data_IF_880425281320
#
_entry.id   IF_880425281320
#
_cell.length_a   1.000
_cell.length_b   1.000
_cell.length_c   1.000
_cell.angle_alpha   90.00
_cell.angle_beta   90.00
_cell.angle_gamma   90.00
#
_symmetry.space_group_name_H-M   'P 1'
#
loop_
_entity.id
_entity.type
_entity.pdbx_description
1 polymer ?
#
# COMPACT_ATOMS: atom_id res chain seq x y z
N UNK A 1 -58.92 -16.89 81.25
CA UNK A 1 -58.70 -15.84 80.05
C UNK A 1 -58.02 -16.35 78.88
N UNK A 2 -59.13 -17.41 78.03
CA UNK A 2 -60.25 -16.69 77.49
C UNK A 2 -59.52 -15.76 76.84
N UNK A 3 -60.31 -15.92 75.40
CA UNK A 3 -60.46 -15.23 74.05
C UNK A 3 -59.53 -15.24 73.14
N UNK A 4 -59.05 -16.11 72.05
CA UNK A 4 -60.85 -15.20 70.89
C UNK A 4 -60.19 -16.29 69.74
N UNK A 5 -61.31 -16.57 68.78
CA UNK A 5 -61.06 -16.80 67.76
C UNK A 5 -60.04 -18.23 67.29
N UNK A 6 -60.04 -18.99 66.78
CA UNK A 6 -60.78 -20.01 65.85
C UNK A 6 -61.41 -19.16 64.53
N UNK A 7 -60.94 -19.56 63.61
CA UNK A 7 -61.30 -18.81 62.17
C UNK A 7 -61.47 -17.97 61.82
N UNK A 8 -60.54 -17.60 61.20
CA UNK A 8 -60.20 -16.92 59.84
C UNK A 8 -59.33 -17.56 58.74
N UNK A 9 -60.18 -19.27 58.59
CA UNK A 9 -60.12 -19.47 57.37
C UNK A 9 -59.64 -18.47 56.23
N UNK A 10 -58.81 -19.43 55.46
CA UNK A 10 -58.71 -18.57 53.91
C UNK A 10 -58.47 -17.24 53.54
N UNK A 11 -57.73 -16.94 53.36
CA UNK A 11 -56.89 -16.75 51.54
C UNK A 11 -55.77 -16.49 51.17
N UNK A 12 -55.75 -17.02 49.89
CA UNK A 12 -54.37 -16.91 49.01
C UNK A 12 -53.10 -16.32 49.72
N UNK A 13 -52.47 -17.74 48.96
CA UNK A 13 -51.87 -17.86 47.63
C UNK A 13 -50.85 -16.92 47.35
N UNK A 14 -49.80 -17.63 46.97
CA UNK A 14 -48.44 -17.19 46.14
C UNK A 14 -47.63 -16.12 45.97
N UNK A 15 -46.24 -16.56 46.01
CA UNK A 15 -44.87 -15.72 45.26
C UNK A 15 -44.57 -14.86 46.10
N UNK A 16 -43.04 -14.81 46.06
CA UNK A 16 -42.24 -14.53 45.51
C UNK A 16 -40.54 -14.11 45.77
N UNK A 17 -40.12 -14.98 45.42
CA UNK A 17 -38.31 -14.97 45.20
C UNK A 17 -37.97 -14.69 44.14
N UNK A 18 -37.34 -13.35 45.00
CA UNK A 18 -36.50 -12.33 44.05
C UNK A 18 -35.37 -12.13 43.53
N UNK A 19 -35.37 -13.60 42.97
CA UNK A 19 -34.04 -13.75 41.45
C UNK A 19 -34.46 -12.82 41.08
N UNK A 20 -32.97 -11.67 40.92
CA UNK A 20 -32.82 -10.69 40.14
C UNK A 20 -31.68 -11.02 39.15
N UNK A 21 -32.02 -11.97 38.33
CA UNK A 21 -31.18 -11.94 37.08
C UNK A 21 -31.11 -11.05 35.86
N UNK A 22 -30.20 -10.03 36.42
CA UNK A 22 -30.42 -9.35 35.23
C UNK A 22 -28.88 -9.16 34.58
N UNK A 23 -29.23 -10.14 33.23
CA UNK A 23 -28.25 -10.47 32.42
C UNK A 23 -28.58 -11.14 31.36
N UNK A 24 -29.55 -10.56 30.77
CA UNK A 24 -30.64 -11.49 29.58
C UNK A 24 -30.55 -10.48 28.54
N UNK A 25 -29.68 -9.28 27.83
CA UNK A 25 -29.37 -9.16 26.45
C UNK A 25 -28.44 -9.13 25.00
N UNK A 26 -27.69 -10.07 25.78
CA UNK A 26 -26.68 -9.90 25.00
C UNK A 26 -27.28 -11.68 23.58
N UNK A 27 -28.19 -12.27 24.28
CA UNK A 27 -28.41 -13.93 23.77
C UNK A 27 -29.87 -13.85 22.92
N UNK A 28 -29.82 -13.18 22.38
CA UNK A 28 -30.98 -12.67 21.02
C UNK A 28 -30.16 -12.36 19.77
N UNK A 29 -28.90 -11.97 19.43
CA UNK A 29 -28.44 -11.92 17.99
C UNK A 29 -28.71 -13.37 17.40
N UNK A 30 -27.88 -14.23 18.05
CA UNK A 30 -27.36 -15.40 17.65
C UNK A 30 -28.64 -16.57 16.68
N UNK A 31 -29.83 -16.21 17.35
CA UNK A 31 -30.85 -17.19 17.16
C UNK A 31 -31.92 -16.60 15.66
N UNK A 32 -31.54 -16.06 14.96
CA UNK A 32 -31.77 -15.81 13.09
C UNK A 32 -30.73 -15.97 12.27
N UNK A 33 -30.15 -16.88 12.99
CA UNK A 33 -29.01 -17.65 11.81
C UNK A 33 -29.68 -18.82 10.78
N UNK A 34 -30.75 -18.66 10.11
CA UNK A 34 -31.28 -19.49 8.99
C UNK A 34 -30.48 -19.28 7.67
N UNK A 35 -30.07 -20.85 8.17
CA UNK A 35 -28.87 -20.82 7.48
C UNK A 35 -28.52 -20.38 5.82
N UNK A 36 -27.35 -20.01 5.35
CA UNK A 36 -26.60 -20.19 4.34
C UNK A 36 -26.63 -21.45 3.62
N UNK A 37 -27.18 -21.78 2.71
CA UNK A 37 -27.08 -22.78 2.22
C UNK A 37 -25.52 -23.29 1.57
N UNK A 38 -25.13 -24.46 1.68
CA UNK A 38 -23.76 -24.97 0.76
C UNK A 38 -23.82 -24.02 -0.35
N UNK A 39 -24.75 -24.55 -1.40
CA UNK A 39 -25.03 -24.15 -2.59
C UNK A 39 -24.71 -22.77 -2.85
N UNK A 40 -25.39 -22.05 -2.12
CA UNK A 40 -25.15 -19.93 -2.49
C UNK A 40 -23.49 -19.76 -1.94
N UNK A 41 -23.11 -20.36 -1.39
CA UNK A 41 -21.61 -20.32 -0.60
C UNK A 41 -20.98 -20.41 -1.67
N UNK A 42 -20.94 -22.06 -2.55
CA UNK A 42 -20.43 -22.67 -3.88
C UNK A 42 -20.72 -21.44 -4.72
N UNK A 43 -21.75 -21.32 -4.94
CA UNK A 43 -22.23 -20.20 -6.34
C UNK A 43 -20.94 -18.84 -6.50
N UNK A 44 -21.03 -18.19 -4.80
CA UNK A 44 -19.85 -17.38 -4.97
C UNK A 44 -18.34 -17.37 -4.88
N UNK A 45 -18.18 -18.54 -4.83
CA UNK A 45 -17.20 -18.77 -4.76
C UNK A 45 -15.99 -19.31 -6.47
N UNK A 46 -17.17 -19.86 -6.89
CA UNK A 46 -17.32 -20.01 -8.16
C UNK A 46 -17.24 -18.76 -9.24
N UNK A 47 -17.89 -18.02 -9.20
CA UNK A 47 -18.11 -16.56 -9.95
C UNK A 47 -16.80 -15.96 -9.26
N UNK A 48 -16.13 -15.79 -8.04
CA UNK A 48 -15.09 -15.26 -7.73
C UNK A 48 -13.79 -16.01 -8.34
N UNK A 49 -13.64 -17.37 -8.63
CA UNK A 49 -12.84 -17.54 -9.08
C UNK A 49 -12.46 -17.68 -10.23
N UNK A 50 -13.84 -17.16 -11.29
CA UNK A 50 -13.78 -17.77 -12.29
C UNK A 50 -12.95 -15.51 -12.74
N UNK A 51 -13.88 -15.00 -12.00
CA UNK A 51 -13.29 -13.00 -12.62
C UNK A 51 -11.68 -13.36 -11.74
N UNK A 52 -11.30 -14.11 -10.49
CA UNK A 52 -9.64 -14.14 -10.27
C UNK A 52 -9.09 -14.54 -11.38
N UNK A 53 -9.19 -15.17 -12.32
CA UNK A 53 -8.31 -16.05 -13.01
C UNK A 53 -8.24 -15.40 -14.11
N UNK A 54 -8.87 -14.41 -14.78
CA UNK A 54 -8.80 -13.44 -15.29
C UNK A 54 -8.05 -12.37 -15.61
N UNK A 55 -8.78 -11.70 -14.00
CA UNK A 55 -8.04 -10.49 -13.32
C UNK A 55 -6.78 -10.94 -13.18
N UNK A 56 -5.93 -11.79 -12.43
CA UNK A 56 -4.39 -11.85 -12.15
C UNK A 56 -3.58 -11.43 -13.07
N UNK A 57 -3.68 -12.25 -14.22
CA UNK A 57 -2.29 -11.82 -15.22
C UNK A 57 -2.98 -10.15 -15.77
N UNK A 58 -4.10 -9.59 -15.72
CA UNK A 58 -4.09 -8.15 -16.35
C UNK A 58 -3.67 -7.35 -15.16
N UNK A 59 -3.51 -7.69 -13.67
CA UNK A 59 -2.79 -7.25 -12.84
C UNK A 59 -1.77 -6.40 -12.93
N UNK A 60 -1.00 -7.72 -13.18
CA UNK A 60 0.84 -7.78 -13.13
C UNK A 60 1.25 -6.93 -14.27
N UNK A 61 0.99 -6.60 -15.12
CA UNK A 61 1.17 -5.63 -16.18
C UNK A 61 0.68 -4.35 -15.66
N UNK A 62 -0.30 -4.03 -14.98
CA UNK A 62 -0.14 -2.43 -14.48
C UNK A 62 0.75 -2.19 -13.06
N UNK A 63 0.51 -3.11 -12.88
CA UNK A 63 1.63 -2.92 -11.39
C UNK A 63 3.06 -2.50 -11.55
N UNK A 64 3.73 -3.73 -12.88
CA UNK A 64 4.92 -3.65 -13.39
C UNK A 64 4.93 -2.38 -13.94
N UNK A 65 4.06 -1.88 -14.51
CA UNK A 65 4.38 -0.19 -15.04
C UNK A 65 3.81 0.85 -14.06
N UNK A 66 3.35 0.44 -12.76
CA UNK A 66 3.27 1.52 -11.78
C UNK A 66 4.70 1.46 -11.27
N UNK A 67 5.46 0.23 -11.44
CA UNK A 67 6.50 0.21 -10.41
C UNK A 67 8.07 1.24 -11.41
N UNK A 68 7.71 0.41 -12.94
CA UNK A 68 8.54 1.09 -13.42
C UNK A 68 8.51 2.73 -13.95
N UNK A 69 7.23 3.30 -13.83
CA UNK A 69 7.34 4.50 -13.32
C UNK A 69 7.77 5.53 -12.19
N UNK A 70 8.15 4.44 -11.01
CA UNK A 70 8.21 4.94 -10.13
C UNK A 70 9.74 5.33 -10.19
N UNK A 71 10.18 4.09 -10.87
CA UNK A 71 12.00 4.26 -10.71
C UNK A 71 12.36 5.40 -11.47
N UNK A 72 11.46 5.65 -12.89
CA UNK A 72 11.89 6.48 -13.86
C UNK A 72 11.74 8.02 -12.67
N UNK A 73 10.66 8.15 -12.37
CA UNK A 73 10.42 9.36 -11.60
C UNK A 73 11.86 9.59 -10.17
N UNK A 74 11.90 7.95 -9.68
CA UNK A 74 13.44 8.26 -8.89
C UNK A 74 14.36 9.25 -9.41
N UNK A 75 14.86 8.44 -10.36
CA UNK A 75 15.80 9.14 -11.45
C UNK A 75 15.75 10.53 -12.02
N UNK A 76 14.65 11.25 -12.59
CA UNK A 76 14.31 12.16 -12.25
C UNK A 76 14.25 13.20 -11.00
N UNK A 77 13.72 12.82 -9.86
CA UNK A 77 14.01 13.52 -9.04
C UNK A 77 15.30 13.53 -8.53
N UNK A 78 16.70 12.48 -8.16
CA UNK A 78 18.07 12.53 -8.40
C UNK A 78 18.42 13.18 -9.14
N UNK A 79 18.05 13.95 -10.63
CA UNK A 79 18.85 14.39 -11.95
C UNK A 79 18.47 16.48 -11.12
N UNK A 80 16.96 16.47 -10.57
CA UNK A 80 16.81 17.41 -10.06
C UNK A 80 17.49 17.96 -8.63
N UNK A 81 17.52 16.62 -8.01
CA UNK A 81 18.38 17.28 -6.45
C UNK A 81 20.09 17.36 -6.95
N UNK A 82 20.94 16.70 -7.71
CA UNK A 82 21.98 17.25 -8.49
C UNK A 82 22.24 18.50 -8.95
N UNK A 83 20.99 19.25 -9.94
CA UNK A 83 21.00 20.35 -10.26
C UNK A 83 21.24 21.63 -8.87
N UNK A 84 20.78 20.91 -7.93
CA UNK A 84 20.35 21.88 -6.71
C UNK A 84 21.16 21.90 -5.92
N UNK A 85 22.07 20.59 -5.26
CA UNK A 85 23.40 20.31 -5.36
C UNK A 85 24.29 20.59 -5.65
N UNK A 86 24.43 20.74 -6.77
CA UNK A 86 25.58 21.61 -7.81
C UNK A 86 25.41 23.09 -7.60
N UNK A 87 24.15 23.51 -7.67
CA UNK A 87 24.18 25.23 -7.06
C UNK A 87 25.01 25.23 -5.99
N UNK A 88 24.63 24.69 -5.30
CA UNK A 88 25.20 24.70 -3.96
C UNK A 88 26.72 24.55 -3.41
N UNK A 89 27.00 23.93 -4.61
CA UNK A 89 29.10 23.56 -4.46
C UNK A 89 29.13 22.50 -3.76
N UNK A 90 28.26 21.33 -3.43
CA UNK A 90 28.48 20.20 -2.73
C UNK A 90 29.10 19.10 -3.77
N UNK A 91 28.95 19.03 -5.21
CA UNK A 91 29.32 18.07 -5.91
C UNK A 91 30.62 18.35 -5.89
N UNK A 92 31.36 17.03 -5.98
CA UNK A 92 32.82 16.87 -6.65
C UNK A 92 32.75 17.56 -8.07
N UNK A 93 34.07 18.62 -8.05
CA UNK A 93 34.05 19.39 -9.59
C UNK A 93 35.61 19.01 -10.13
N UNK A 94 35.78 18.64 -11.49
CA UNK A 94 36.65 18.59 -11.89
C UNK A 94 36.21 18.22 -13.96
N UNK A 95 36.68 17.68 -14.78
CA UNK A 95 36.26 17.92 -16.48
C UNK A 95 35.18 17.58 -16.42
N UNK A 96 34.42 17.18 -15.56
CA UNK A 96 32.81 16.39 -15.31
C UNK A 96 32.77 17.21 -14.03
N UNK A 97 31.19 17.44 -13.97
CA UNK A 97 30.59 17.50 -12.07
C UNK A 97 29.71 16.75 -12.07
N UNK A 98 30.41 15.81 -10.71
CA UNK A 98 29.79 14.47 -10.13
C UNK A 98 29.42 15.03 -9.00
N UNK A 99 27.58 14.52 -8.72
CA UNK A 99 27.19 14.69 -7.88
C UNK A 99 27.02 13.38 -7.19
N UNK A 100 27.34 12.21 -6.35
CA UNK A 100 28.03 10.87 -5.73
C UNK A 100 26.34 11.21 -5.13
N UNK A 101 26.03 9.91 -4.43
CA UNK A 101 24.39 9.34 -3.36
C UNK A 101 24.81 10.23 -2.53
N UNK A 102 26.50 10.20 -1.93
CA UNK A 102 26.30 10.75 -0.39
C UNK A 102 25.72 12.56 -0.43
N UNK A 103 26.23 13.21 -1.61
CA UNK A 103 25.89 14.62 -1.72
C UNK A 103 24.57 14.84 -1.86
N UNK A 104 24.15 13.79 -2.52
CA UNK A 104 22.77 13.52 -2.77
C UNK A 104 21.59 13.90 -1.70
N UNK A 105 21.91 12.77 -0.75
CA UNK A 105 21.18 12.75 0.73
C UNK A 105 20.53 14.05 0.94
N UNK A 106 20.31 14.88 1.18
CA UNK A 106 20.27 16.42 1.25
C UNK A 106 19.24 16.40 0.69
N UNK A 107 19.14 16.03 -1.03
CA UNK A 107 18.32 16.91 -1.91
C UNK A 107 17.39 16.02 -2.72
N UNK A 108 17.50 15.00 -2.32
CA UNK A 108 16.19 13.57 -2.92
C UNK A 108 15.50 13.23 -1.30
N UNK A 109 14.47 13.09 -1.70
CA UNK A 109 13.77 12.28 -0.66
C UNK A 109 13.25 10.79 -0.98
N UNK A 110 13.03 9.78 -0.50
CA UNK A 110 12.20 9.07 -0.52
C UNK A 110 12.79 8.15 -1.43
N UNK A 111 14.33 7.60 -2.09
CA UNK A 111 15.26 6.82 -2.74
C UNK A 111 15.95 6.09 -1.63
N UNK A 112 15.45 5.40 -1.63
CA UNK A 112 16.04 4.12 -0.29
C UNK A 112 16.57 2.81 -1.15
N UNK A 113 16.68 2.62 -2.56
CA UNK A 113 16.54 1.51 -2.93
C UNK A 113 18.36 2.13 -4.19
N UNK A 114 18.93 0.59 -4.23
CA UNK A 114 20.02 1.30 -5.36
C UNK A 114 21.07 2.21 -5.38
N UNK A 115 21.99 2.52 -5.39
CA UNK A 115 23.36 2.94 -6.28
C UNK A 115 22.48 4.38 -6.70
N UNK A 116 22.58 5.02 -6.62
CA UNK A 116 22.54 6.44 -7.98
C UNK A 116 23.40 7.65 -7.86
N UNK A 117 23.88 8.37 -8.77
CA UNK A 117 25.02 9.53 -8.96
C UNK A 117 24.18 10.37 -10.00
N UNK A 118 24.52 11.61 -10.35
CA UNK A 118 24.24 12.27 -11.55
C UNK A 118 25.80 13.89 -11.81
N UNK A 119 25.79 12.78 -14.00
CA UNK A 119 27.16 14.16 -13.65
C UNK A 119 26.26 15.09 -15.21
N UNK A 120 27.24 16.42 -14.01
CA UNK A 120 27.13 17.23 -15.51
C UNK A 120 28.42 17.38 -16.48
N UNK A 121 27.88 17.52 -17.18
CA UNK A 121 29.03 17.75 -18.65
C UNK A 121 28.89 18.64 -19.82
N UNK A 122 30.09 19.23 -20.34
CA UNK A 122 29.61 20.31 -21.81
C UNK A 122 28.31 20.58 -22.02
N UNK A 123 27.93 18.52 -22.35
CA UNK A 123 27.04 18.54 -23.61
C UNK A 123 25.53 18.23 -22.50
N UNK A 124 25.68 18.33 -21.27
CA UNK A 124 24.29 18.14 -20.50
C UNK A 124 24.53 17.14 -19.37
N UNK A 125 23.47 17.25 -18.64
CA UNK A 125 23.00 16.55 -17.62
C UNK A 125 23.02 14.75 -17.78
N UNK A 126 23.52 13.75 -17.42
CA UNK A 126 23.33 12.33 -16.67
C UNK A 126 23.18 12.16 -15.31
N UNK A 127 22.46 10.84 -15.73
CA UNK A 127 22.10 10.27 -14.42
C UNK A 127 22.44 8.73 -14.51
N UNK A 128 22.46 7.79 -13.41
CA UNK A 128 23.37 6.61 -13.32
C UNK A 128 22.32 6.32 -11.98
N UNK A 129 21.54 5.94 -12.36
CA UNK A 129 20.33 4.71 -11.32
C UNK A 129 20.38 3.17 -11.28
N UNK A 130 21.20 2.79 -10.61
CA UNK A 130 20.99 1.00 -10.89
C UNK A 130 19.46 0.14 -10.96
N UNK A 131 18.54 0.96 -10.42
CA UNK A 131 17.33 0.14 -10.56
C UNK A 131 17.03 0.52 -12.38
N UNK A 132 17.26 1.80 -12.82
CA UNK A 132 17.02 1.17 -14.27
C UNK A 132 17.00 -0.06 -15.19
N UNK A 133 18.15 -0.60 -14.86
CA UNK A 133 18.63 -1.62 -15.61
C UNK A 133 17.20 -2.92 -14.77
N UNK A 134 16.60 -2.61 -13.96
CA UNK A 134 15.61 -3.90 -13.54
C UNK A 134 14.09 -3.61 -13.80
N UNK A 135 14.41 -2.56 -15.32
CA UNK A 135 12.93 -1.92 -16.09
C UNK A 135 12.02 -3.27 -16.17
N UNK A 136 11.03 -3.60 -16.38
CA UNK A 136 10.12 -4.64 -17.05
C UNK A 136 9.67 -4.54 -18.18
N UNK A 137 8.94 -3.40 -17.96
CA UNK A 137 8.35 -3.08 -19.59
C UNK A 137 9.29 -2.96 -20.76
N UNK A 138 8.80 -3.49 -21.87
CA UNK A 138 9.87 -3.18 -23.05
C UNK A 138 9.85 -1.75 -23.79
N UNK A 139 8.98 -1.32 -23.25
CA UNK A 139 8.63 0.32 -23.88
C UNK A 139 10.28 1.47 -23.42
N UNK A 140 10.36 1.31 -22.09
CA UNK A 140 11.67 1.48 -21.39
C UNK A 140 13.21 0.48 -22.01
N UNK A 141 13.43 -0.25 -22.64
CA UNK A 141 14.36 -0.84 -23.48
C UNK A 141 15.45 -0.13 -23.35
N UNK A 142 15.25 1.33 -23.85
CA UNK A 142 16.45 2.14 -24.31
C UNK A 142 17.11 2.55 -22.90
N UNK A 143 16.51 2.70 -22.00
CA UNK A 143 16.56 3.75 -20.83
C UNK A 143 17.52 2.51 -19.63
N UNK A 144 16.89 1.41 -20.12
CA UNK A 144 17.21 0.12 -19.10
C UNK A 144 18.99 -0.34 -19.50
N UNK A 145 18.95 -0.08 -20.73
CA UNK A 145 20.03 -0.92 -21.93
C UNK A 145 21.37 0.43 -21.63
N UNK A 146 20.98 1.93 -21.23
CA UNK A 146 21.97 2.80 -21.19
C UNK A 146 22.22 3.28 -20.04
N UNK A 147 23.66 3.40 -19.28
CA UNK A 147 23.88 3.58 -18.33
C UNK A 147 25.10 4.45 -18.42
N UNK A 148 25.16 5.87 -18.44
CA UNK A 148 24.69 6.55 -17.49
C UNK A 148 23.92 6.83 -18.36
N UNK A 149 22.43 7.37 -18.20
CA UNK A 149 20.87 7.75 -19.30
C UNK A 149 20.90 9.62 -19.56
N UNK A 150 20.87 9.82 -20.40
CA UNK A 150 20.79 11.16 -20.94
C UNK A 150 19.53 11.88 -20.23
N UNK A 151 19.50 13.35 -19.53
CA UNK A 151 18.27 13.58 -19.35
C UNK A 151 17.37 13.93 -20.26
N UNK A 152 17.60 14.11 -21.76
CA UNK A 152 16.77 13.76 -23.05
C UNK A 152 16.20 12.33 -23.09
N UNK A 153 16.69 11.43 -22.45
CA UNK A 153 16.37 10.17 -23.06
C UNK A 153 15.15 9.86 -21.75
N UNK A 154 15.77 10.03 -20.49
CA UNK A 154 15.52 10.25 -19.47
C UNK A 154 13.68 11.38 -19.31
N UNK A 155 13.88 11.91 -19.73
CA UNK A 155 12.41 13.25 -20.22
C UNK A 155 11.17 12.71 -21.21
N UNK A 156 11.97 11.85 -22.25
CA UNK A 156 11.39 11.07 -23.08
C UNK A 156 10.54 10.23 -22.40
N UNK A 157 11.15 8.91 -22.14
CA UNK A 157 10.59 7.81 -21.10
C UNK A 157 9.39 8.30 -19.70
N UNK A 158 9.27 9.69 -19.24
CA UNK A 158 8.78 10.11 -18.69
C UNK A 158 7.50 10.52 -18.92
N UNK A 159 7.24 10.71 -20.26
CA UNK A 159 6.15 11.06 -21.53
C UNK A 159 5.20 9.72 -21.70
N UNK A 160 5.73 8.91 -21.77
CA UNK A 160 5.91 8.01 -22.12
C UNK A 160 4.71 6.86 -21.10
#
# INVERSE_FOLDING_TARGET
MKTMINETQNEISTTNSRGNNKMTKFKKIFKNEKGLTLIELLAVIVILGIVAAIATPAIGNIIDNSKDKAILSDAASILSGAKIAMTDGVCATGVATVCEQGELTGYVDGITKGTYSATKTDTGWTVTYSQLGILKNAKYSTVKSTNPVTEILLNVALQE
#
